data_IF_974825144105
#
_entry.id   IF_974825144105
#
_cell.length_a   1.000
_cell.length_b   1.000
_cell.length_c   1.000
_cell.angle_alpha   90.00
_cell.angle_beta   90.00
_cell.angle_gamma   90.00
#
_symmetry.space_group_name_H-M   'P 1'
#
loop_
_entity.id
_entity.type
_entity.pdbx_description
1 polymer ?
#
# COMPACT_ATOMS: atom_id res chain seq x y z
N UNK A 1 26.82 27.10 28.17
CA UNK A 1 26.42 26.42 29.06
C UNK A 1 24.53 26.06 29.13
N UNK A 2 24.60 25.27 29.04
CA UNK A 2 23.94 24.24 28.89
C UNK A 2 22.62 23.74 29.96
N UNK A 3 21.45 23.60 29.54
CA UNK A 3 20.33 23.34 30.11
C UNK A 3 20.31 21.97 30.62
N UNK A 4 20.74 21.52 31.89
CA UNK A 4 21.06 20.18 32.26
C UNK A 4 19.59 19.46 32.07
N UNK A 5 19.13 18.86 31.42
CA UNK A 5 18.09 18.27 30.93
C UNK A 5 18.49 16.68 30.96
N UNK A 6 18.64 15.46 32.24
CA UNK A 6 19.21 14.43 31.76
C UNK A 6 18.21 13.61 30.62
N UNK A 7 19.35 13.22 29.82
CA UNK A 7 18.71 12.30 28.70
C UNK A 7 18.35 10.89 29.54
N UNK A 8 17.11 10.86 29.20
CA UNK A 8 16.38 9.36 29.53
C UNK A 8 17.10 8.55 29.40
N UNK A 9 17.53 7.65 30.09
CA UNK A 9 18.20 6.52 30.53
C UNK A 9 17.12 5.25 29.61
N UNK A 10 18.14 5.12 28.71
CA UNK A 10 17.39 3.54 27.83
C UNK A 10 16.90 2.95 28.52
N UNK A 11 15.33 2.05 28.34
CA UNK A 11 14.79 1.54 28.61
C UNK A 11 15.21 0.36 28.19
N UNK A 12 16.31 -0.92 28.93
CA UNK A 12 16.99 -2.32 28.88
C UNK A 12 16.12 -2.75 27.72
N UNK A 13 15.05 -3.10 27.58
CA UNK A 13 14.13 -3.72 27.29
C UNK A 13 13.80 -3.39 25.52
N UNK A 14 13.69 -1.67 25.72
CA UNK A 14 13.96 -0.90 24.46
C UNK A 14 14.87 -1.48 24.04
N UNK A 15 16.60 -1.06 24.38
CA UNK A 15 17.82 -1.10 23.84
C UNK A 15 17.85 -3.07 23.49
N UNK A 16 17.29 -4.01 23.87
CA UNK A 16 17.06 -5.03 23.24
C UNK A 16 16.74 -5.55 22.43
N UNK A 17 15.24 -4.66 22.47
CA UNK A 17 14.50 -5.01 21.24
C UNK A 17 14.51 -4.08 19.77
N UNK A 18 15.64 -2.86 20.19
CA UNK A 18 16.23 -2.44 18.93
C UNK A 18 17.15 -3.35 18.21
N UNK A 19 18.22 -4.16 19.50
CA UNK A 19 19.38 -5.40 19.10
C UNK A 19 18.43 -6.13 18.35
N UNK A 20 17.77 -6.40 18.60
CA UNK A 20 16.79 -7.91 18.17
C UNK A 20 16.24 -7.06 16.66
N UNK A 21 15.75 -5.83 16.49
CA UNK A 21 14.98 -5.56 15.10
C UNK A 21 16.53 -5.75 14.44
N UNK A 22 17.84 -4.84 14.85
CA UNK A 22 18.71 -4.87 13.77
C UNK A 22 19.13 -5.97 13.23
N UNK A 23 18.99 -6.98 14.28
CA UNK A 23 19.91 -8.26 13.65
C UNK A 23 18.57 -9.38 12.30
N UNK A 24 17.47 -8.82 12.88
CA UNK A 24 16.43 -9.57 11.81
C UNK A 24 16.75 -8.64 10.49
N UNK A 25 16.85 -7.06 10.25
CA UNK A 25 17.20 -6.26 9.75
C UNK A 25 18.29 -6.80 8.70
N UNK A 26 19.32 -7.37 9.43
CA UNK A 26 20.35 -7.93 8.66
C UNK A 26 20.07 -9.04 7.94
N UNK A 27 19.41 -10.19 8.67
CA UNK A 27 18.80 -11.43 7.90
C UNK A 27 17.79 -10.64 6.91
N UNK A 28 17.14 -9.82 6.59
CA UNK A 28 15.80 -9.47 6.05
C UNK A 28 16.95 -8.60 4.61
N UNK A 29 18.07 -8.31 4.44
CA UNK A 29 19.17 -7.59 3.76
C UNK A 29 19.61 -9.19 3.37
N UNK A 30 20.24 -9.87 3.61
CA UNK A 30 20.83 -11.10 3.32
C UNK A 30 19.66 -11.83 2.32
N UNK A 31 18.66 -11.47 2.72
CA UNK A 31 17.14 -12.00 1.64
C UNK A 31 17.41 -11.42 0.56
N UNK A 32 17.15 -10.31 0.50
CA UNK A 32 17.18 -9.77 -0.46
C UNK A 32 18.39 -9.49 -2.00
N UNK A 33 19.57 -9.78 -1.13
CA UNK A 33 20.55 -10.09 -2.18
C UNK A 33 20.92 -11.31 -2.29
N UNK A 34 20.32 -12.60 -1.75
CA UNK A 34 20.17 -13.48 -2.67
C UNK A 34 19.22 -13.43 -3.60
N UNK A 35 17.98 -13.32 -3.38
CA UNK A 35 16.80 -13.12 -4.63
C UNK A 35 17.60 -12.55 -5.50
N UNK A 36 17.80 -11.43 -5.10
CA UNK A 36 18.54 -10.27 -6.49
C UNK A 36 19.71 -11.62 -7.48
N UNK A 37 20.51 -11.75 -6.39
CA UNK A 37 21.68 -12.93 -7.28
C UNK A 37 20.80 -14.07 -8.05
N UNK A 38 19.46 -14.56 -7.33
CA UNK A 38 19.09 -15.56 -8.13
C UNK A 38 18.60 -15.09 -9.26
N UNK A 39 18.12 -13.72 -9.17
CA UNK A 39 17.65 -13.30 -10.82
C UNK A 39 18.03 -12.88 -11.66
N UNK A 40 19.34 -13.04 -11.65
CA UNK A 40 20.70 -12.57 -12.39
C UNK A 40 21.41 -13.56 -13.01
N UNK A 41 21.09 -15.15 -11.97
CA UNK A 41 21.83 -16.10 -12.35
C UNK A 41 20.93 -16.94 -13.76
N UNK A 42 21.42 -18.27 -13.83
CA UNK A 42 20.33 -19.31 -14.73
C UNK A 42 19.41 -19.56 -14.12
N UNK A 43 19.18 -19.75 -12.87
CA UNK A 43 18.00 -20.11 -12.82
C UNK A 43 17.00 -18.77 -12.55
N UNK A 44 17.18 -17.66 -12.52
CA UNK A 44 16.07 -16.50 -13.09
C UNK A 44 15.89 -15.94 -14.62
N UNK A 45 16.26 -17.03 -15.18
CA UNK A 45 15.87 -16.87 -16.81
C UNK A 45 13.92 -16.79 -16.89
N UNK A 46 13.20 -17.30 -16.19
CA UNK A 46 12.13 -17.68 -16.28
C UNK A 46 11.44 -15.70 -15.86
N UNK A 47 11.49 -15.69 -14.19
CA UNK A 47 11.48 -14.69 -13.67
C UNK A 47 12.50 -13.45 -14.74
N UNK A 48 12.96 -13.32 -15.08
CA UNK A 48 13.39 -12.26 -16.16
C UNK A 48 13.01 -12.19 -17.11
N UNK A 49 12.43 -13.33 -17.98
CA UNK A 49 11.18 -13.13 -19.27
C UNK A 49 9.62 -12.59 -18.44
N UNK A 50 9.56 -12.65 -17.48
CA UNK A 50 8.08 -12.32 -17.38
C UNK A 50 8.68 -10.92 -16.86
N UNK A 51 9.51 -10.32 -16.16
CA UNK A 51 9.70 -8.94 -15.71
C UNK A 51 9.77 -8.76 -17.39
N UNK A 52 10.32 -9.14 -17.91
CA UNK A 52 10.76 -8.36 -19.36
C UNK A 52 9.12 -7.92 -19.98
N UNK A 53 8.21 -8.81 -19.97
CA UNK A 53 6.97 -9.33 -20.06
C UNK A 53 6.20 -8.21 -19.81
N UNK A 54 6.05 -7.64 -18.60
CA UNK A 54 5.77 -7.00 -17.31
C UNK A 54 6.34 -5.54 -17.81
N UNK A 55 6.87 -5.31 -18.93
CA UNK A 55 8.31 -3.80 -19.39
C UNK A 55 8.71 -3.07 -18.02
N UNK A 56 8.93 -4.26 -17.48
CA UNK A 56 10.48 -4.17 -16.36
C UNK A 56 11.29 -3.86 -16.61
N UNK A 57 12.12 -2.99 -17.34
CA UNK A 57 13.49 -2.54 -17.79
C UNK A 57 14.53 -2.81 -15.85
N UNK A 58 15.49 -2.80 -16.80
CA UNK A 58 16.93 -3.04 -15.87
C UNK A 58 17.01 -1.89 -14.95
N UNK A 59 16.34 -0.57 -15.44
CA UNK A 59 16.40 1.03 -14.07
C UNK A 59 15.55 0.60 -13.38
N UNK A 60 14.42 0.14 -13.65
CA UNK A 60 13.08 -0.40 -12.40
C UNK A 60 13.91 -1.45 -11.75
N UNK A 61 14.01 -2.75 -12.62
CA UNK A 61 14.35 -3.41 -11.52
C UNK A 61 15.71 -3.66 -10.59
N UNK A 62 16.68 -2.38 -11.04
CA UNK A 62 18.05 -1.90 -9.91
C UNK A 62 17.23 -1.13 -9.10
N UNK A 63 16.13 0.12 -9.63
CA UNK A 63 15.66 1.00 -8.33
C UNK A 63 15.17 0.27 -7.37
N UNK A 64 13.80 -0.96 -7.71
CA UNK A 64 13.20 -1.58 -6.91
C UNK A 64 14.07 -3.09 -6.33
N UNK A 65 14.72 -3.57 -6.49
CA UNK A 65 15.81 -3.96 -6.43
C UNK A 65 14.96 -5.66 -6.22
N UNK A 66 14.18 -5.38 -7.46
CA UNK A 66 13.67 -6.94 -7.78
C UNK A 66 14.49 -8.07 -8.01
N UNK A 67 14.29 -9.68 -7.36
CA UNK A 67 14.46 -10.46 -7.38
C UNK A 67 14.07 -11.46 -7.31
N UNK A 68 14.31 -12.91 -7.40
CA UNK A 68 13.72 -14.16 -7.53
C UNK A 68 14.32 -15.20 -7.12
N UNK A 69 12.57 -15.92 -5.95
CA UNK A 69 12.84 -16.91 -5.53
C UNK A 69 12.76 -17.88 -6.00
N UNK A 70 13.60 -18.88 -6.07
CA UNK A 70 13.74 -20.55 -7.14
C UNK A 70 12.67 -21.22 -6.67
N UNK A 71 12.39 -21.74 -7.30
CA UNK A 71 11.45 -23.25 -7.20
C UNK A 71 11.77 -24.19 -6.20
N UNK A 72 11.98 -23.84 -5.07
CA UNK A 72 12.58 -25.30 -4.37
C UNK A 72 12.12 -24.50 -3.10
N UNK A 73 12.24 -25.35 -2.31
CA UNK A 73 11.57 -25.86 -0.68
C UNK A 73 12.50 -25.17 0.44
N UNK A 74 13.62 -24.85 0.07
CA UNK A 74 14.93 -24.39 1.13
C UNK A 74 16.05 -23.72 0.24
N UNK A 75 16.45 -23.06 -0.71
CA UNK A 75 17.39 -22.51 -1.18
C UNK A 75 17.25 -21.66 -0.69
N UNK A 76 16.75 -20.46 -0.02
CA UNK A 76 17.22 -19.25 0.85
C UNK A 76 17.10 -19.97 2.29
N UNK A 77 17.00 -20.78 2.47
CA UNK A 77 17.11 -21.38 4.42
C UNK A 77 18.15 -21.75 4.33
N UNK A 78 19.07 -22.51 3.56
CA UNK A 78 20.16 -23.39 3.39
C UNK A 78 21.36 -22.44 2.99
N UNK A 79 20.84 -21.24 2.20
CA UNK A 79 22.12 -20.18 2.09
C UNK A 79 22.07 -19.27 3.43
N UNK A 80 21.17 -19.21 4.63
CA UNK A 80 21.02 -18.27 5.26
C UNK A 80 21.82 -18.92 6.26
N UNK A 81 21.50 -20.36 6.56
CA UNK A 81 22.50 -20.96 7.38
C UNK A 81 23.62 -21.61 7.23
N UNK A 82 24.11 -21.47 6.00
CA UNK A 82 25.69 -21.34 5.70
C UNK A 82 26.16 -20.24 6.04
N UNK A 83 25.36 -19.45 6.37
CA UNK A 83 25.56 -17.76 6.17
C UNK A 83 25.77 -17.57 8.35
N UNK A 84 25.30 -18.64 8.68
CA UNK A 84 25.04 -18.53 10.32
C UNK A 84 23.91 -18.41 11.01
N UNK A 85 23.00 -17.75 9.95
CA UNK A 85 21.59 -17.39 10.71
C UNK A 85 20.85 -18.74 10.92
N UNK A 86 20.33 -18.69 12.24
CA UNK A 86 19.36 -19.49 13.17
C UNK A 86 17.92 -19.60 12.14
N UNK A 87 17.44 -21.01 12.02
CA UNK A 87 16.20 -21.12 11.68
C UNK A 87 14.93 -20.04 12.52
N UNK A 88 14.90 -20.29 13.65
CA UNK A 88 14.57 -18.80 14.58
C UNK A 88 14.38 -17.39 13.89
N UNK A 89 15.48 -16.88 13.93
CA UNK A 89 16.00 -15.77 12.98
C UNK A 89 15.02 -15.45 12.13
N UNK A 90 14.92 -16.88 10.52
CA UNK A 90 14.93 -16.59 9.53
C UNK A 90 13.28 -16.27 9.81
N UNK A 91 12.65 -17.46 10.42
CA UNK A 91 11.08 -17.74 10.82
C UNK A 91 10.46 -16.38 11.33
N UNK A 92 11.08 -15.62 12.33
CA UNK A 92 10.72 -14.22 12.97
C UNK A 92 10.98 -13.43 11.89
N UNK A 93 12.25 -13.23 10.66
CA UNK A 93 12.12 -12.61 9.50
C UNK A 93 10.86 -12.48 8.82
N UNK A 94 9.91 -13.44 8.96
CA UNK A 94 8.75 -14.06 7.81
C UNK A 94 9.54 -14.80 6.75
N UNK A 95 10.45 -15.27 6.72
CA UNK A 95 11.53 -15.87 5.24
C UNK A 95 11.04 -17.49 5.20
N UNK A 96 10.76 -18.10 6.11
CA UNK A 96 10.54 -19.09 6.10
C UNK A 96 9.49 -19.37 6.87
N UNK A 97 8.76 -20.90 6.69
CA UNK A 97 7.28 -21.90 7.44
C UNK A 97 7.57 -22.41 8.44
N UNK A 98 7.80 -22.51 9.54
CA UNK A 98 7.68 -24.09 10.24
C UNK A 98 6.42 -24.34 10.40
N UNK A 99 6.19 -25.99 9.99
CA UNK A 99 5.03 -26.05 10.27
C UNK A 99 4.46 -27.07 11.84
N UNK A 100 3.44 -26.98 12.19
CA UNK A 100 3.34 -27.10 13.79
C UNK A 100 3.33 -28.70 13.67
N UNK A 101 3.32 -29.59 12.32
CA UNK A 101 2.78 -30.73 12.95
C UNK A 101 4.50 -30.95 12.63
N UNK A 102 5.61 -30.87 13.08
CA UNK A 102 6.74 -31.90 12.92
C UNK A 102 7.51 -31.67 11.94
N UNK A 103 6.62 -31.39 10.21
CA UNK A 103 7.82 -31.22 9.76
C UNK A 103 8.39 -29.97 9.31
N UNK A 104 9.15 -30.86 8.28
CA UNK A 104 10.94 -29.42 8.07
C UNK A 104 10.12 -28.41 7.69
N UNK A 105 10.93 -27.26 8.10
CA UNK A 105 10.49 -26.34 7.68
C UNK A 105 11.00 -25.59 6.22
N UNK A 106 10.11 -24.46 5.67
CA UNK A 106 10.31 -24.87 4.25
C UNK A 106 10.00 -23.23 3.67
N UNK A 107 11.10 -22.60 2.99
CA UNK A 107 11.07 -21.21 2.04
C UNK A 107 9.45 -20.69 2.16
N UNK A 108 9.55 -19.37 3.04
CA UNK A 108 7.75 -19.21 2.31
C UNK A 108 7.56 -18.40 1.09
N UNK A 109 9.01 -17.84 0.29
CA UNK A 109 8.67 -17.38 -1.33
C UNK A 109 9.15 -18.67 -2.36
N UNK A 110 8.47 -19.30 -2.67
CA UNK A 110 9.24 -20.05 -3.88
C UNK A 110 8.35 -19.87 -5.07
N UNK A 111 9.38 -19.91 -6.39
CA UNK A 111 8.76 -19.44 -7.70
C UNK A 111 7.82 -18.33 -7.96
N UNK A 112 8.65 -16.93 -7.47
CA UNK A 112 8.11 -16.02 -6.84
C UNK A 112 8.85 -14.62 -7.60
N UNK A 113 8.29 -13.62 -8.48
CA UNK A 113 9.14 -12.78 -8.54
C UNK A 113 9.21 -12.06 -7.21
N UNK A 114 10.10 -11.25 -6.65
CA UNK A 114 10.40 -10.81 -5.48
C UNK A 114 10.49 -9.27 -5.14
N UNK A 115 9.74 -8.83 -4.40
CA UNK A 115 9.76 -7.06 -4.73
C UNK A 115 9.79 -6.85 -3.20
N UNK A 116 11.10 -6.45 -2.53
CA UNK A 116 11.10 -5.40 -1.68
C UNK A 116 10.31 -4.87 -0.85
N UNK A 117 10.02 -4.48 0.07
CA UNK A 117 9.40 -3.62 1.04
C UNK A 117 9.96 -2.56 2.02
N UNK A 118 10.10 -1.62 1.85
CA UNK A 118 11.27 -0.83 2.41
C UNK A 118 10.36 0.10 3.83
N UNK A 119 10.83 0.33 4.79
CA UNK A 119 10.62 1.58 5.44
C UNK A 119 10.91 2.75 5.06
N UNK A 120 9.98 3.75 5.97
CA UNK A 120 10.41 5.19 5.81
C UNK A 120 11.29 6.03 5.87
N UNK A 121 12.91 5.02 5.92
CA UNK A 121 14.43 4.98 6.38
C UNK A 121 14.59 4.78 4.89
N UNK A 122 13.71 3.76 4.13
CA UNK A 122 14.83 2.79 2.86
C UNK A 122 15.65 1.59 3.49
N UNK A 123 15.00 1.19 4.56
CA UNK A 123 15.48 0.02 4.75
C UNK A 123 14.66 -1.34 4.51
N UNK A 124 14.90 -2.11 4.09
CA UNK A 124 14.55 -3.44 3.77
C UNK A 124 13.73 -4.20 4.70
N UNK A 125 12.15 -3.90 4.91
CA UNK A 125 11.28 -5.11 5.90
C UNK A 125 10.50 -5.95 5.88
N UNK A 126 10.84 -6.06 4.45
CA UNK A 126 10.00 -7.47 4.22
C UNK A 126 10.16 -7.45 2.74
N UNK A 127 9.08 -8.23 2.20
CA UNK A 127 9.12 -8.78 0.93
C UNK A 127 7.23 -9.05 0.44
N UNK A 128 7.33 -8.29 -1.21
CA UNK A 128 5.81 -9.21 -2.44
C UNK A 128 6.81 -10.01 -3.15
N UNK A 129 5.31 -10.76 -3.12
CA UNK A 129 6.02 -12.07 -4.21
C UNK A 129 4.79 -12.22 -4.96
N UNK A 130 5.38 -12.35 -6.38
CA UNK A 130 4.30 -12.67 -7.59
C UNK A 130 4.77 -14.09 -8.09
N UNK A 131 3.61 -14.55 -7.97
CA UNK A 131 3.43 -16.20 -8.48
C UNK A 131 4.15 -15.98 -10.22
N UNK A 132 4.99 -16.96 -10.95
CA UNK A 132 5.72 -16.84 -12.03
C UNK A 132 4.35 -17.47 -12.96
N UNK A 133 4.02 -18.26 -11.65
CA UNK A 133 3.39 -19.64 -13.13
C UNK A 133 1.65 -18.88 -12.79
N UNK A 134 0.42 -19.38 -13.75
CA UNK A 134 -0.32 -18.89 -13.94
C UNK A 134 -1.09 -19.72 -13.00
N UNK A 135 -0.93 -20.93 -12.49
CA UNK A 135 -2.14 -21.92 -11.41
C UNK A 135 -1.17 -21.92 -10.03
N UNK A 136 -0.72 -21.22 -10.18
CA UNK A 136 0.17 -20.86 -8.67
C UNK A 136 -0.52 -20.06 -7.69
N UNK A 137 -0.95 -20.34 -6.57
CA UNK A 137 -1.93 -19.27 -5.41
C UNK A 137 -1.67 -19.24 -4.47
N UNK A 138 -1.35 -18.18 -4.02
CA UNK A 138 -1.90 -16.83 -3.81
C UNK A 138 -1.19 -15.96 -5.44
N UNK A 139 -1.92 -15.65 -5.78
CA UNK A 139 -1.08 -15.05 -6.84
C UNK A 139 0.19 -13.62 -6.75
N UNK A 140 -0.52 -12.98 -5.31
CA UNK A 140 0.29 -12.14 -4.56
C UNK A 140 0.21 -12.82 -3.50
N UNK A 141 1.65 -12.84 -3.09
CA UNK A 141 1.98 -13.63 -1.43
C UNK A 141 2.86 -12.19 -0.67
N UNK A 142 2.24 -11.60 0.89
CA UNK A 142 3.23 -11.08 1.28
C UNK A 142 4.28 -11.39 2.46
N UNK A 143 5.42 -11.10 3.09
CA UNK A 143 6.00 -11.29 4.00
C UNK A 143 4.67 -11.13 5.04
N UNK A 144 4.37 -11.97 6.34
CA UNK A 144 3.40 -12.01 7.64
C UNK A 144 3.98 -10.60 7.95
N UNK A 145 2.93 -10.34 9.28
CA UNK A 145 3.64 -9.13 10.32
C UNK A 145 4.96 -9.97 11.22
N UNK A 146 5.72 -8.85 11.45
CA UNK A 146 7.02 -9.03 12.25
C UNK A 146 7.54 -8.20 12.57
N UNK A 147 8.11 -8.34 13.82
CA UNK A 147 9.17 -7.31 14.41
C UNK A 147 9.42 -6.11 13.27
N UNK A 148 9.65 -6.14 12.57
CA UNK A 148 10.29 -5.40 11.32
C UNK A 148 8.99 -4.74 10.45
N UNK A 149 8.26 -5.66 10.39
CA UNK A 149 7.26 -5.27 9.13
C UNK A 149 5.85 -5.39 9.53
N UNK A 150 4.75 -4.21 9.57
CA UNK A 150 3.22 -3.85 10.22
C UNK A 150 2.84 -3.53 9.43
N UNK A 151 1.98 -4.34 8.14
CA UNK A 151 1.43 -4.30 6.91
C UNK A 151 0.56 -3.08 7.29
N UNK A 152 -0.24 -2.41 8.13
CA UNK A 152 -0.82 -1.68 8.63
C UNK A 152 -0.72 -0.84 8.58
N UNK A 153 0.80 -0.47 8.62
CA UNK A 153 1.50 1.25 8.97
C UNK A 153 2.32 1.53 7.74
N UNK A 154 2.60 0.45 6.93
CA UNK A 154 3.72 0.22 5.72
C UNK A 154 2.87 0.98 4.18
N UNK A 155 3.46 1.89 3.95
CA UNK A 155 3.44 1.87 2.45
C UNK A 155 4.36 1.79 1.30
N UNK A 156 4.27 1.28 0.37
CA UNK A 156 5.00 0.55 -0.68
C UNK A 156 5.46 1.89 -1.67
N UNK A 157 7.30 2.22 -1.12
CA UNK A 157 7.60 3.12 -2.10
C UNK A 157 7.47 4.67 -1.52
N UNK A 158 7.14 5.01 -0.40
CA UNK A 158 7.13 5.90 0.50
C UNK A 158 8.01 7.03 0.86
N UNK A 159 9.28 5.89 0.77
CA UNK A 159 10.55 6.44 1.57
C UNK A 159 11.14 6.80 0.09
N UNK A 160 10.73 6.39 -1.25
CA UNK A 160 11.18 7.47 -2.87
C UNK A 160 10.48 8.04 -3.09
N UNK A 161 9.31 8.12 -2.58
CA UNK A 161 8.01 8.92 -3.17
C UNK A 161 7.91 10.35 -2.71
N UNK A 162 8.41 10.42 -0.98
CA UNK A 162 8.70 11.84 -0.13
C UNK A 162 9.00 13.13 -1.11
N UNK A 163 10.12 13.10 -1.65
CA UNK A 163 10.51 14.11 -2.65
C UNK A 163 9.80 14.55 -3.55
N UNK A 164 9.49 13.23 -4.01
CA UNK A 164 8.93 14.09 -5.36
C UNK A 164 7.16 14.41 -5.26
N UNK A 165 6.55 13.99 -3.98
CA UNK A 165 5.36 14.34 -3.05
C UNK A 165 5.53 15.32 -3.18
N UNK A 166 6.65 16.11 -2.32
CA UNK A 166 6.75 17.66 -1.41
C UNK A 166 7.10 18.21 -2.94
N UNK A 167 7.71 18.14 -3.76
CA UNK A 167 7.52 18.74 -4.91
C UNK A 167 6.45 19.22 -6.08
N UNK A 168 5.40 18.00 -6.11
CA UNK A 168 4.31 18.22 -6.51
C UNK A 168 3.23 18.61 -6.26
N UNK A 169 3.07 18.68 -4.16
CA UNK A 169 2.15 19.02 -3.68
C UNK A 169 1.28 18.77 -3.73
N UNK A 170 1.64 16.64 -4.07
CA UNK A 170 0.47 16.13 -4.51
C UNK A 170 1.24 14.18 -4.02
N UNK A 171 -0.05 13.58 -3.74
CA UNK A 171 0.53 12.17 -3.58
C UNK A 171 -0.60 11.12 -4.24
N UNK A 172 -0.11 10.06 -4.68
CA UNK A 172 -0.95 9.07 -5.47
C UNK A 172 -0.91 8.07 -4.86
N UNK A 173 -2.17 7.18 -4.83
CA UNK A 173 -2.02 6.12 -4.14
C UNK A 173 -2.82 4.86 -5.04
N UNK A 174 -2.10 3.71 -4.78
CA UNK A 174 -2.87 2.85 -5.51
C UNK A 174 -3.05 1.43 -4.75
N UNK A 175 -3.37 0.34 -5.23
CA UNK A 175 -3.71 -0.66 -4.47
C UNK A 175 -2.60 -1.77 -4.55
N UNK A 176 -1.68 -2.17 -5.69
CA UNK A 176 -0.77 -2.81 -5.63
C UNK A 176 0.60 -2.21 -5.50
N UNK A 177 1.58 -3.13 -5.35
CA UNK A 177 3.03 -2.56 -5.74
C UNK A 177 3.22 -2.61 -7.35
N UNK A 178 2.94 -3.44 -7.92
CA UNK A 178 3.09 -3.59 -9.35
C UNK A 178 2.56 -2.57 -9.92
N UNK A 179 1.50 -1.95 -9.85
CA UNK A 179 0.55 -0.95 -10.19
C UNK A 179 1.68 0.63 -9.71
N UNK A 180 2.02 0.73 -8.57
CA UNK A 180 2.76 1.73 -8.20
C UNK A 180 4.27 1.30 -9.32
N UNK A 181 4.49 0.46 -9.25
CA UNK A 181 6.38 0.22 -9.82
C UNK A 181 5.86 0.95 -11.21
N UNK A 182 4.45 0.39 -11.94
CA UNK A 182 4.35 0.64 -13.74
C UNK A 182 4.16 2.43 -13.70
N UNK A 183 2.86 3.02 -12.79
CA UNK A 183 3.38 4.44 -12.46
C UNK A 183 4.44 5.43 -11.92
N UNK A 184 5.38 4.65 -11.25
CA UNK A 184 6.49 5.18 -11.34
C UNK A 184 7.58 5.02 -12.70
N UNK A 185 7.28 4.29 -13.70
CA UNK A 185 8.32 3.67 -14.29
C UNK A 185 7.61 4.95 -15.49
N UNK A 186 6.68 5.30 -15.46
CA UNK A 186 6.03 6.21 -16.19
C UNK A 186 6.21 7.90 -16.08
N UNK A 187 7.14 8.07 -15.23
CA UNK A 187 8.04 9.40 -14.23
C UNK A 187 7.06 10.00 -13.15
N UNK A 188 5.77 9.27 -12.98
CA UNK A 188 5.13 9.99 -11.91
C UNK A 188 5.29 9.13 -10.48
N UNK A 189 6.53 10.04 -10.23
CA UNK A 189 7.32 9.85 -8.83
C UNK A 189 6.85 9.72 -7.19
N UNK A 190 5.82 10.74 -7.45
CA UNK A 190 5.11 10.51 -6.26
C UNK A 190 3.71 9.69 -6.26
N UNK A 191 4.37 8.32 -5.79
CA UNK A 191 2.95 6.98 -6.01
C UNK A 191 3.74 6.29 -5.47
N UNK A 192 2.76 5.54 -4.41
CA UNK A 192 2.42 4.79 -3.10
C UNK A 192 1.57 3.83 -3.28
N UNK A 193 2.11 2.54 -2.79
CA UNK A 193 0.71 1.43 -2.89
C UNK A 193 0.64 1.18 -1.08
N UNK A 194 -0.69 0.67 -0.95
CA UNK A 194 -1.37 0.03 0.34
C UNK A 194 -1.67 -1.12 0.45
N UNK A 195 -0.82 -2.05 -0.39
CA UNK A 195 -0.11 -3.58 0.39
C UNK A 195 -1.34 -4.24 0.48
N UNK A 196 -2.64 -4.16 -0.26
CA UNK A 196 -3.48 -5.03 -0.81
C UNK A 196 -4.56 -5.25 0.87
N UNK A 197 -4.12 -4.27 1.63
CA UNK A 197 -4.97 -4.18 3.07
C UNK A 197 -6.44 -2.79 2.37
N UNK A 198 -7.40 -2.99 3.68
CA UNK A 198 -7.92 -1.58 3.33
C UNK A 198 -7.49 -0.73 4.33
N UNK A 199 -7.16 0.64 3.67
CA UNK A 199 -6.60 1.96 4.23
C UNK A 199 -6.72 1.56 6.21
N UNK A 200 -5.95 1.70 6.99
CA UNK A 200 -5.64 1.77 7.91
C UNK A 200 -5.31 3.12 8.48
N UNK A 201 -5.64 3.74 10.15
CA UNK A 201 -5.87 4.80 10.44
C UNK A 201 -4.27 5.44 10.11
N UNK A 202 -2.57 4.14 10.46
CA UNK A 202 -1.56 4.40 10.17
C UNK A 202 -1.46 5.21 8.64
N UNK A 203 -2.40 4.11 7.98
CA UNK A 203 -1.78 4.47 6.56
C UNK A 203 -2.12 5.73 6.49
N UNK A 204 -3.33 6.24 6.23
CA UNK A 204 -4.33 7.89 5.80
C UNK A 204 -3.40 8.36 6.76
N UNK A 205 -2.63 8.82 7.88
CA UNK A 205 -1.64 9.54 8.11
C UNK A 205 -0.46 9.26 7.63
N UNK A 206 0.42 8.28 7.18
CA UNK A 206 1.31 7.87 6.11
C UNK A 206 0.92 8.89 5.26
N UNK A 207 -0.12 8.90 4.09
CA UNK A 207 -0.56 9.43 2.97
C UNK A 207 -0.50 11.26 3.27
N UNK A 208 -1.16 11.12 4.43
CA UNK A 208 -0.68 12.56 4.69
C UNK A 208 0.28 13.43 5.50
N UNK A 209 1.43 12.30 5.53
CA UNK A 209 2.64 12.76 5.54
C UNK A 209 3.30 13.59 3.95
N UNK A 210 3.16 12.84 2.83
CA UNK A 210 3.05 12.69 2.13
C UNK A 210 2.33 14.10 0.90
N UNK A 211 1.11 14.45 1.24
CA UNK A 211 -0.03 15.31 0.73
C UNK A 211 -0.90 15.84 1.37
N UNK A 212 -1.11 16.61 1.62
CA UNK A 212 -2.41 16.64 2.39
C UNK A 212 -3.72 16.34 1.96
N UNK A 213 -3.98 16.64 0.46
CA UNK A 213 -5.16 15.74 -0.06
C UNK A 213 -4.46 14.57 -1.12
N UNK A 214 -4.19 13.27 -0.63
CA UNK A 214 -3.95 12.49 -1.79
C UNK A 214 -4.90 12.12 -2.46
N UNK A 215 -4.62 11.35 -3.66
CA UNK A 215 -5.29 11.09 -4.58
C UNK A 215 -5.09 9.31 -4.49
N UNK A 216 -6.69 8.82 -4.36
CA UNK A 216 -6.50 7.09 -4.23
C UNK A 216 -7.30 7.23 -5.75
N UNK A 217 -6.69 6.15 -6.29
CA UNK A 217 -6.88 5.55 -7.62
C UNK A 217 -7.21 4.02 -7.06
N UNK A 218 -9.10 3.79 -7.74
CA UNK A 218 -9.30 2.13 -7.53
C UNK A 218 -9.70 1.55 -8.96
N UNK A 219 -8.89 0.87 -9.11
CA UNK A 219 -9.15 0.06 -10.12
C UNK A 219 -10.70 -0.01 -10.85
N UNK A 220 -10.96 0.02 -11.97
CA UNK A 220 -12.26 0.00 -12.46
C UNK A 220 -13.00 -1.21 -12.57
N UNK A 221 -13.11 -1.55 -11.47
CA UNK A 221 -13.91 -3.06 -10.94
C UNK A 221 -14.53 -3.37 -9.67
N UNK A 222 -15.58 -4.18 -9.83
CA UNK A 222 -16.30 -4.01 -8.52
C UNK A 222 -15.68 -3.97 -7.47
N UNK A 223 -14.52 -4.71 -7.51
CA UNK A 223 -13.54 -4.94 -6.26
C UNK A 223 -13.02 -3.40 -6.26
N UNK A 224 -12.75 -3.03 -6.51
CA UNK A 224 -12.43 -1.18 -6.67
C UNK A 224 -13.36 -0.30 -6.08
N UNK A 225 -14.46 -0.54 -6.41
CA UNK A 225 -15.40 -0.23 -6.15
C UNK A 225 -16.15 -0.17 -4.89
N UNK A 226 -15.32 -1.39 -3.92
CA UNK A 226 -16.33 -1.98 -2.76
C UNK A 226 -15.05 -1.87 -1.97
N UNK A 227 -13.50 -1.76 -2.85
CA UNK A 227 -12.87 -0.95 -1.45
C UNK A 227 -12.69 0.69 -1.32
N UNK A 228 -13.53 1.43 -2.71
CA UNK A 228 -13.52 2.94 -2.50
C UNK A 228 -14.89 3.05 -1.44
N UNK A 229 -15.78 2.47 -1.51
CA UNK A 229 -16.79 2.12 -0.43
C UNK A 229 -15.92 2.42 0.97
N UNK A 230 -15.43 1.37 1.04
CA UNK A 230 -14.69 0.85 2.73
C UNK A 230 -13.65 2.02 2.96
N UNK A 231 -13.15 2.30 2.37
CA UNK A 231 -11.75 3.72 2.36
C UNK A 231 -12.62 4.85 2.60
N UNK A 232 -13.81 5.21 2.05
CA UNK A 232 -14.88 6.51 3.24
C UNK A 232 -14.99 6.07 4.16
N UNK A 233 -15.48 4.75 4.90
CA UNK A 233 -15.86 4.78 6.27
C UNK A 233 -14.65 5.00 6.87
N UNK A 234 -13.52 4.40 6.75
CA UNK A 234 -12.19 4.69 7.04
C UNK A 234 -11.67 5.91 7.26
N UNK A 235 -11.76 7.04 6.60
CA UNK A 235 -11.29 8.13 6.05
C UNK A 235 -12.07 9.11 6.38
N UNK A 236 -13.42 8.90 6.40
CA UNK A 236 -14.28 10.14 6.96
C UNK A 236 -14.44 10.63 8.23
N UNK A 237 -13.81 9.22 9.06
CA UNK A 237 -13.85 10.23 10.43
C UNK A 237 -12.87 10.77 11.10
N UNK A 238 -11.22 10.75 10.36
CA UNK A 238 -10.11 11.18 10.40
C UNK A 238 -9.85 12.30 9.89
N UNK A 239 -10.62 12.50 8.69
CA UNK A 239 -10.44 13.88 7.78
C UNK A 239 -10.46 15.44 9.21
N UNK A 240 -9.77 16.15 8.63
CA UNK A 240 -9.38 17.23 9.80
C UNK A 240 -9.19 18.58 8.50
N UNK A 241 -9.10 19.65 9.31
CA UNK A 241 -9.05 21.45 9.31
C UNK A 241 -7.66 21.09 7.20
N UNK A 242 -7.61 21.33 6.47
CA UNK A 242 -6.63 21.10 5.27
C UNK A 242 -6.37 20.07 5.15
N UNK A 243 -7.05 18.53 5.72
CA UNK A 243 -6.81 17.26 5.04
C UNK A 243 -7.98 16.47 4.81
N UNK A 244 -7.41 15.97 3.55
CA UNK A 244 -9.20 15.11 2.92
C UNK A 244 -8.09 13.73 2.26
N UNK A 245 -9.29 13.73 0.99
CA UNK A 245 -8.48 12.50 0.22
C UNK A 245 -9.40 12.96 -1.01
N UNK A 246 -8.53 12.88 -2.32
CA UNK A 246 -9.34 12.71 -3.29
C UNK A 246 -9.73 11.68 -3.93
N UNK A 247 -10.59 11.21 -4.74
CA UNK A 247 -11.11 9.83 -5.32
C UNK A 247 -10.94 9.38 -6.77
N UNK A 248 -9.30 8.72 -7.84
CA UNK A 248 -10.00 8.71 -8.92
C UNK A 248 -10.57 7.19 -9.24
N UNK A 249 -11.19 7.45 -10.21
CA UNK A 249 -12.22 5.77 -10.72
C UNK A 249 -11.61 5.43 -12.30
N UNK A 250 -10.71 4.90 -12.13
CA UNK A 250 -10.24 4.18 -13.30
C UNK A 250 -11.65 3.53 -14.41
N UNK A 251 -11.27 3.89 -15.72
CA UNK A 251 -12.10 3.10 -16.40
C UNK A 251 -12.30 2.04 -16.34
N UNK A 252 -13.67 1.11 -16.82
CA UNK A 252 -14.29 -0.12 -16.65
C UNK A 252 -13.11 -1.34 -17.32
N UNK A 253 -12.49 -1.88 -15.95
CA UNK A 253 -11.98 -2.99 -16.17
C UNK A 253 -10.05 -2.70 -16.09
N UNK A 254 -10.28 -1.28 -16.16
CA UNK A 254 -8.69 -1.00 -16.18
C UNK A 254 -8.32 -0.96 -14.36
N UNK A 255 -6.68 -1.34 -14.51
CA UNK A 255 -5.88 -0.82 -13.03
C UNK A 255 -5.03 -0.22 -13.83
N UNK A 256 -3.95 0.83 -13.52
CA UNK A 256 -3.06 1.40 -13.36
C UNK A 256 -2.15 1.01 -14.33
N UNK A 257 -1.58 -0.01 -14.45
CA UNK A 257 -0.30 -0.82 -15.13
C UNK A 257 -1.16 -0.82 -17.00
N UNK A 258 -2.62 -1.35 -16.80
CA UNK A 258 -2.92 -1.10 -17.89
C UNK A 258 -3.16 0.14 -18.37
N UNK A 259 -4.20 0.93 -17.85
CA UNK A 259 -4.21 2.24 -18.29
C UNK A 259 -2.83 2.93 -18.71
N UNK A 260 -1.78 2.98 -17.76
CA UNK A 260 -0.66 3.62 -18.57
C UNK A 260 -0.04 2.88 -19.22
N UNK A 261 -0.06 1.43 -19.80
CA UNK A 261 0.33 0.73 -21.45
C UNK A 261 -0.67 0.93 -22.12
N UNK A 262 -1.86 1.57 -21.88
CA UNK A 262 -2.89 1.88 -23.14
C UNK A 262 -2.66 3.37 -23.69
N UNK A 263 -2.80 4.63 -22.62
CA UNK A 263 -3.13 5.88 -22.66
C UNK A 263 -1.55 6.38 -22.34
N UNK A 264 -0.38 6.08 -22.16
CA UNK A 264 1.01 6.16 -21.28
C UNK A 264 0.43 7.27 -20.06
N UNK A 265 1.38 8.16 -19.70
CA UNK A 265 1.70 9.13 -18.30
C UNK A 265 0.19 9.97 -18.33
N UNK A 266 -0.04 10.57 -19.76
CA UNK A 266 -0.77 11.91 -20.08
C UNK A 266 -2.60 11.13 -19.88
N UNK A 267 -2.42 10.01 -20.13
CA UNK A 267 -3.82 8.85 -19.89
C UNK A 267 -3.89 9.34 -18.37
N UNK A 268 -2.91 8.58 -17.89
CA UNK A 268 -3.42 8.70 -16.57
C UNK A 268 -3.13 9.56 -15.55
N UNK A 269 -2.48 10.74 -15.81
CA UNK A 269 -3.12 11.69 -15.26
C UNK A 269 -3.90 13.21 -15.19
N UNK A 270 -4.50 12.12 -16.70
CA UNK A 270 -5.78 12.92 -17.00
C UNK A 270 -7.19 12.75 -15.88
N UNK A 271 -7.03 11.12 -15.46
CA UNK A 271 -7.86 10.29 -14.68
C UNK A 271 -7.89 10.70 -13.41
N UNK A 272 -6.43 11.03 -13.20
CA UNK A 272 -6.10 11.48 -12.08
C UNK A 272 -6.88 12.90 -11.40
N UNK A 273 -6.85 13.59 -12.35
CA UNK A 273 -6.86 15.41 -12.39
C UNK A 273 -8.44 15.27 -12.36
N UNK A 274 -8.75 14.18 -12.91
CA UNK A 274 -10.29 14.33 -12.57
C UNK A 274 -11.18 13.76 -11.27
N UNK A 275 -10.32 13.27 -10.57
CA UNK A 275 -10.55 12.85 -9.31
C UNK A 275 -11.46 13.48 -8.38
N UNK A 276 -12.56 12.75 -7.74
CA UNK A 276 -13.38 13.52 -6.98
C UNK A 276 -12.90 14.17 -5.67
N UNK A 277 -13.86 15.15 -5.03
CA UNK A 277 -13.55 15.14 -3.49
C UNK A 277 -13.97 14.06 -3.08
N UNK A 278 -13.59 13.82 -1.41
CA UNK A 278 -14.62 13.31 -0.75
C UNK A 278 -16.23 13.22 -0.56
N UNK A 279 -16.08 14.00 -0.25
CA UNK A 279 -17.51 14.73 -0.16
C UNK A 279 -18.74 14.39 -1.43
N UNK A 280 -18.19 14.40 -2.51
CA UNK A 280 -18.65 13.92 -3.77
C UNK A 280 -19.02 12.63 -3.51
N UNK A 281 -17.74 11.92 -3.37
CA UNK A 281 -18.03 10.61 -3.00
C UNK A 281 -19.24 9.80 -2.31
N UNK A 282 -19.46 10.34 -1.14
CA UNK A 282 -19.69 10.03 -0.20
C UNK A 282 -21.30 10.54 -0.13
N UNK A 283 -21.66 11.73 -1.38
CA UNK A 283 -23.18 11.72 -1.67
C UNK A 283 -23.54 10.94 -3.11
N UNK A 284 -22.63 10.84 -4.15
CA UNK A 284 -23.11 10.00 -5.49
C UNK A 284 -23.21 8.03 -4.26
N UNK A 285 -22.53 7.71 -3.25
CA UNK A 285 -22.89 6.44 -2.71
C UNK A 285 -23.87 6.33 -2.23
N UNK A 286 -24.34 7.36 -1.31
CA UNK A 286 -26.00 7.34 -0.77
C UNK A 286 -26.74 7.69 -1.49
N UNK A 287 -26.66 8.57 -2.76
CA UNK A 287 -27.43 8.45 -3.95
C UNK A 287 -27.87 7.05 -5.04
N UNK A 288 -26.29 6.15 -4.76
CA UNK A 288 -26.70 5.37 -5.25
C UNK A 288 -27.87 4.12 -5.32
N UNK A 289 -28.68 4.32 -6.65
CA UNK A 289 -30.17 3.19 -5.82
C UNK A 289 -31.03 3.59 -5.56
N UNK A 290 -30.91 4.76 -4.60
CA UNK A 290 -32.20 5.57 -3.96
C UNK A 290 -33.01 6.52 -4.52
N UNK A 291 -34.33 5.69 -3.85
CA UNK A 291 -35.55 6.32 -4.33
C UNK A 291 -36.09 7.42 -3.47
N UNK A 292 -36.45 8.55 -4.06
CA UNK A 292 -37.28 9.60 -3.20
C UNK A 292 -38.08 10.25 -3.46
N UNK A 293 -39.53 9.13 -3.72
CA UNK A 293 -40.81 9.59 -4.06
C UNK A 293 -41.47 9.53 -3.22
N UNK A 294 -41.20 9.31 -1.73
CA UNK A 294 -41.88 9.89 -0.81
C UNK A 294 -41.30 10.26 0.63
N UNK A 295 -41.82 11.23 1.41
CA UNK A 295 -41.43 11.69 2.35
C UNK A 295 -40.77 10.83 3.12
N UNK A 296 -40.95 9.44 3.22
CA UNK A 296 -40.23 8.71 4.69
C UNK A 296 -38.97 8.40 3.69
N UNK A 297 -38.83 8.21 2.36
CA UNK A 297 -37.61 7.47 1.70
C UNK A 297 -36.63 8.97 1.58
N UNK A 298 -36.76 10.33 1.74
CA UNK A 298 -36.01 11.08 1.30
C UNK A 298 -35.53 11.44 3.01
N UNK A 299 -36.72 11.32 4.42
CA UNK A 299 -35.69 11.59 5.57
C UNK A 299 -35.25 10.49 6.17
N UNK A 300 -35.10 9.04 5.08
CA UNK A 300 -34.13 7.77 5.44
C UNK A 300 -32.96 8.21 4.80
N UNK A 301 -32.89 9.13 3.71
CA UNK A 301 -31.81 9.66 2.93
C UNK A 301 -30.88 10.59 3.66
N UNK A 302 -31.78 11.45 4.05
CA UNK A 302 -31.19 12.68 5.13
C UNK A 302 -30.58 12.09 6.54
N UNK A 303 -31.37 10.84 7.07
CA UNK A 303 -31.03 10.62 8.74
C UNK A 303 -29.48 9.53 7.96
N UNK A 304 -29.30 9.09 6.95
CA UNK A 304 -28.01 8.39 6.68
C UNK A 304 -26.72 9.41 6.54
N UNK A 305 -27.26 10.32 5.85
CA UNK A 305 -26.17 11.45 5.55
C UNK A 305 -25.72 12.14 6.43
N UNK A 306 -26.90 12.48 7.34
CA UNK A 306 -26.38 12.79 9.04
C UNK A 306 -25.79 11.83 9.90
N UNK A 307 -25.84 10.64 9.77
CA UNK A 307 -25.15 9.89 10.30
C UNK A 307 -23.60 9.66 9.91
N UNK A 308 -23.41 9.66 8.86
CA UNK A 308 -22.06 9.95 8.28
C UNK A 308 -21.27 11.44 8.35
N UNK A 309 -22.10 12.66 8.55
CA UNK A 309 -21.45 13.69 8.86
C UNK A 309 -21.00 13.63 10.02
N UNK A 310 -21.90 13.03 11.53
CA UNK A 310 -21.02 13.11 12.58
C UNK A 310 -20.73 11.95 12.92
N UNK A 311 -19.73 11.14 12.11
CA UNK A 311 -18.86 10.43 12.08
C UNK A 311 -17.63 11.42 12.19
N UNK A 312 -17.48 12.55 11.50
CA UNK A 312 -16.29 13.48 11.58
C UNK A 312 -16.30 14.02 12.73
N UNK A 313 -15.19 13.78 13.12
CA UNK A 313 -14.47 13.93 14.39
C UNK A 313 -14.41 15.74 14.55
N UNK A 314 -13.50 15.98 13.61
CA UNK A 314 -13.20 18.19 13.41
C UNK A 314 -14.08 18.24 13.70
N UNK A 315 -14.53 19.25 14.67
CA UNK A 315 -16.02 19.81 14.44
C UNK A 315 -16.25 21.19 13.62
N UNK A 316 -15.24 21.04 13.31
CA UNK A 316 -15.07 22.37 12.20
C UNK A 316 -15.62 21.98 10.68
N UNK A 317 -14.71 20.85 10.20
CA UNK A 317 -15.19 20.48 9.03
C UNK A 317 -16.42 19.37 9.33
N UNK A 318 -16.94 19.35 10.39
CA UNK A 318 -18.37 18.01 10.64
C UNK A 318 -19.82 19.82 10.27
N UNK A 319 -19.27 20.60 10.85
CA UNK A 319 -19.85 22.01 10.76
C UNK A 319 -20.09 22.21 9.01
N UNK A 320 -18.87 21.95 8.06
CA UNK A 320 -18.71 22.34 6.75
C UNK A 320 -19.30 21.24 6.21
N UNK A 321 -19.21 20.18 6.41
CA UNK A 321 -20.41 19.05 5.87
C UNK A 321 -21.56 19.16 5.66
N UNK A 322 -21.98 19.06 7.18
CA UNK A 322 -23.49 19.94 7.48
C UNK A 322 -24.18 20.83 6.49
N UNK A 323 -23.63 21.40 6.37
CA UNK A 323 -23.84 23.05 5.31
C UNK A 323 -23.85 22.47 3.75
N UNK A 324 -23.23 21.90 3.39
CA UNK A 324 -22.89 21.31 1.89
C UNK A 324 -23.98 19.99 2.03
N UNK A 325 -23.82 19.24 2.20
CA UNK A 325 -24.95 18.58 2.40
C UNK A 325 -26.50 18.73 2.40
N UNK A 326 -27.18 19.99 3.07
CA UNK A 326 -28.00 20.29 3.36
C UNK A 326 -28.17 21.01 2.23
N UNK A 327 -27.30 21.89 1.66
CA UNK A 327 -27.69 22.57 0.76
C UNK A 327 -28.08 21.32 -0.83
N UNK A 328 -27.23 20.27 -0.74
CA UNK A 328 -27.68 19.49 -1.82
C UNK A 328 -29.14 19.05 -1.72
N UNK A 329 -29.36 18.45 -0.49
CA UNK A 329 -30.36 17.81 -0.31
C UNK A 329 -31.78 18.73 -0.83
N UNK A 330 -31.40 20.06 -0.55
CA UNK A 330 -32.18 21.57 -0.32
C UNK A 330 -32.70 21.54 -2.14
N UNK A 331 -31.76 21.96 -2.93
CA UNK A 331 -31.61 21.49 -3.93
C UNK A 331 -32.51 20.07 -4.85
N UNK A 332 -31.40 18.91 -4.36
CA UNK A 332 -32.73 17.78 -4.64
C UNK A 332 -33.80 17.46 -4.57
N UNK A 333 -34.60 18.21 -3.34
CA UNK A 333 -36.18 17.96 -3.33
C UNK A 333 -36.70 19.39 -3.51
N UNK A 334 -36.12 20.34 -4.04
CA UNK A 334 -36.76 21.52 -4.70
C UNK A 334 -37.69 21.23 -6.03
#
# INVERSE_FOLDING_TARGET
>A
EQAGVPLPTPDPHEARRQRERAGLGDVVAMAARFFSERFLSDAGREARAYAERRGLDRTIIATFEIGYAPNSRDALKRHLAEKGIEEQQMAEAGLIIRPDDGRPSYDRFRNRLMIPIHDHRGRIVAFGGRALAEDQEPKYLNSPETPLFYKSAVLFNAHRARSAAHQAGAAIVVEGYLDAIAVYKAGIQHVVASLGTAFTEDQIRAMWRLAPEPVICFDGDKAGMAAARRAVDRILPLIESGKSFNFCFLPDGKDPDDLIALAGREGFLAEVKGAKPLVDVVWEREMAGARFDTPERKAALEARLEGLVEAVKDTRVRRRYHFDIRSRLSDLFR
#
